data_IF_811327028148
#
_entry.id   IF_811327028148
#
_cell.length_a   1.000
_cell.length_b   1.000
_cell.length_c   1.000
_cell.angle_alpha   90.00
_cell.angle_beta   90.00
_cell.angle_gamma   90.00
#
_symmetry.space_group_name_H-M   'P 1'
#
loop_
_entity.id
_entity.type
_entity.pdbx_description
1 polymer ?
#
# COMPACT_ATOMS: atom_id res chain seq x y z
N UNK A 1 -0.05 22.28 30.38
CA UNK A 1 -0.47 22.10 29.27
C UNK A 1 -0.25 21.02 28.40
N UNK A 2 -1.27 19.78 27.80
CA UNK A 2 -0.89 18.68 27.17
C UNK A 2 -0.35 19.54 26.31
N UNK A 3 1.17 18.63 25.61
CA UNK A 3 1.53 18.97 24.27
C UNK A 3 0.80 18.21 22.68
N UNK A 4 0.24 17.28 23.32
CA UNK A 4 -0.36 17.00 22.28
C UNK A 4 -1.83 17.45 21.63
N UNK A 5 -1.95 17.21 20.54
CA UNK A 5 -3.00 17.94 20.08
C UNK A 5 -4.36 17.16 20.08
N UNK A 6 -5.38 18.01 19.71
CA UNK A 6 -6.65 17.20 20.22
C UNK A 6 -7.22 15.99 18.91
N UNK A 7 -6.39 16.45 17.77
CA UNK A 7 -6.85 15.64 16.51
C UNK A 7 -6.14 14.47 17.29
N UNK A 8 -5.14 13.65 17.82
CA UNK A 8 -4.10 12.55 18.27
C UNK A 8 -5.47 11.87 19.90
N UNK A 9 -6.16 13.01 20.21
CA UNK A 9 -7.12 12.06 21.12
C UNK A 9 -8.61 11.49 20.60
N UNK A 10 -8.52 11.68 19.39
CA UNK A 10 -9.64 11.17 18.24
C UNK A 10 -8.88 9.93 17.92
N UNK A 11 -7.58 9.46 17.63
CA UNK A 11 -7.25 8.21 17.45
C UNK A 11 -7.20 7.02 17.56
N UNK A 12 -7.84 6.34 17.69
CA UNK A 12 -7.87 4.62 18.83
C UNK A 12 -6.82 3.74 18.02
N UNK A 13 -5.98 3.29 19.23
CA UNK A 13 -5.46 2.32 18.64
C UNK A 13 -6.16 1.14 17.52
N UNK A 14 -5.30 0.81 16.44
CA UNK A 14 -5.75 -0.54 15.26
C UNK A 14 -5.96 -1.71 16.38
N UNK A 15 -6.82 -2.51 16.36
CA UNK A 15 -7.30 -3.35 16.47
C UNK A 15 -6.28 -4.98 16.22
N UNK A 16 -6.13 -4.98 15.15
CA UNK A 16 -5.18 -5.62 14.05
C UNK A 16 -3.91 -5.58 14.92
N UNK A 17 -3.19 -4.12 15.09
CA UNK A 17 -1.64 -3.87 15.31
C UNK A 17 -1.67 -4.59 17.06
N UNK A 18 -2.92 -3.90 17.70
CA UNK A 18 -2.52 -4.65 18.99
C UNK A 18 -2.79 -6.82 19.06
N UNK A 19 -3.61 -7.22 18.32
CA UNK A 19 -3.42 -8.80 18.29
C UNK A 19 -2.24 -9.52 17.69
N UNK A 20 -1.56 -8.61 16.51
CA UNK A 20 -0.89 -8.92 15.91
C UNK A 20 0.58 -8.38 16.96
N UNK A 21 0.63 -7.71 17.89
CA UNK A 21 1.68 -7.36 18.32
C UNK A 21 1.64 -8.58 20.02
N UNK A 22 0.34 -8.53 20.39
CA UNK A 22 0.61 -9.76 21.39
C UNK A 22 0.65 -11.11 20.65
N UNK A 23 0.58 -11.25 19.84
CA UNK A 23 0.77 -12.72 19.08
C UNK A 23 2.72 -13.10 19.29
N UNK A 24 2.60 -11.72 18.99
CA UNK A 24 4.37 -11.28 18.89
C UNK A 24 5.09 -11.49 20.04
N UNK A 25 4.66 -11.07 21.12
CA UNK A 25 4.84 -11.08 22.22
C UNK A 25 4.87 -12.16 22.76
N UNK A 26 3.90 -13.46 23.03
CA UNK A 26 3.78 -14.39 22.94
C UNK A 26 4.59 -15.43 22.47
N UNK A 27 4.97 -15.42 21.06
CA UNK A 27 5.83 -16.02 20.36
C UNK A 27 7.27 -16.12 21.31
N UNK A 28 7.65 -14.62 21.74
CA UNK A 28 9.08 -14.55 22.49
C UNK A 28 8.78 -14.59 23.99
N UNK A 29 7.78 -15.21 24.18
CA UNK A 29 7.75 -15.59 25.85
C UNK A 29 7.38 -17.17 25.40
N UNK A 30 8.03 -17.65 24.62
CA UNK A 30 8.27 -19.39 24.07
C UNK A 30 7.13 -19.85 23.82
N UNK A 31 5.55 -19.63 23.62
CA UNK A 31 4.49 -20.27 23.32
C UNK A 31 4.55 -20.05 22.06
N UNK A 32 3.97 -21.38 21.68
CA UNK A 32 3.42 -21.87 20.12
C UNK A 32 1.99 -20.78 20.18
N UNK A 33 2.00 -20.19 18.88
CA UNK A 33 1.18 -19.11 18.63
C UNK A 33 0.76 -19.15 17.12
N UNK A 34 0.17 -19.13 16.39
CA UNK A 34 -0.20 -19.17 15.46
C UNK A 34 -0.59 -18.28 15.18
N UNK A 35 -0.35 -17.30 14.40
CA UNK A 35 -0.62 -15.60 13.90
C UNK A 35 -1.78 -15.39 12.79
N UNK A 36 -2.98 -15.11 13.07
CA UNK A 36 -3.87 -15.08 11.99
C UNK A 36 -4.24 -13.25 11.97
N UNK A 37 -3.42 -12.69 12.33
CA UNK A 37 -3.75 -11.56 12.57
C UNK A 37 -3.71 -10.30 11.62
N UNK A 38 -2.51 -10.52 11.00
CA UNK A 38 -2.12 -9.74 9.70
C UNK A 38 -2.14 -10.69 8.15
N UNK A 39 -2.39 -10.03 7.26
CA UNK A 39 -2.98 -10.51 5.94
C UNK A 39 -1.70 -10.21 4.95
N UNK A 40 -0.46 -11.27 5.57
CA UNK A 40 0.69 -11.41 4.36
C UNK A 40 0.94 -12.56 4.25
N UNK A 41 1.78 -12.94 3.08
CA UNK A 41 2.09 -13.81 2.28
C UNK A 41 3.06 -14.79 3.57
N UNK A 42 2.57 -15.94 3.06
CA UNK A 42 3.09 -17.19 3.89
C UNK A 42 4.56 -16.98 3.39
N UNK A 43 5.04 -17.18 2.21
CA UNK A 43 5.94 -17.16 1.40
C UNK A 43 6.66 -16.42 1.47
N UNK A 44 8.27 -16.39 1.35
CA UNK A 44 9.06 -15.40 1.45
C UNK A 44 8.95 -14.84 0.00
N UNK A 45 9.28 -13.69 -0.17
CA UNK A 45 9.83 -13.00 -1.23
C UNK A 45 10.46 -13.46 -2.53
N UNK A 46 10.26 -14.15 -3.94
CA UNK A 46 10.72 -14.84 -4.44
C UNK A 46 12.66 -14.15 -4.66
N UNK A 47 13.50 -14.92 -4.76
CA UNK A 47 14.84 -15.24 -4.69
C UNK A 47 15.11 -14.01 -5.78
N UNK A 48 14.37 -14.34 -6.92
CA UNK A 48 15.20 -13.11 -8.15
C UNK A 48 14.97 -11.73 -7.85
N UNK A 49 13.78 -11.94 -6.72
CA UNK A 49 13.52 -10.15 -6.41
C UNK A 49 14.28 -9.87 -5.31
N UNK A 50 14.67 -10.53 -4.68
CA UNK A 50 15.50 -10.29 -3.57
C UNK A 50 17.00 -9.90 -4.29
N UNK A 51 17.38 -10.70 -5.39
CA UNK A 51 18.79 -10.75 -5.64
C UNK A 51 18.89 -9.65 -6.99
N UNK A 52 17.52 -9.16 -7.45
CA UNK A 52 17.70 -7.84 -7.94
C UNK A 52 17.43 -6.56 -7.26
N UNK A 53 17.30 -6.79 -6.24
CA UNK A 53 17.29 -5.58 -4.79
C UNK A 53 18.51 -5.51 -4.39
N UNK A 54 19.35 -6.46 -4.13
CA UNK A 54 20.62 -6.18 -3.84
C UNK A 54 21.70 -5.97 -4.44
N UNK A 55 21.16 -6.11 -6.40
CA UNK A 55 21.97 -5.91 -7.37
C UNK A 55 21.64 -4.31 -7.17
N UNK A 56 21.28 -3.58 -6.77
CA UNK A 56 20.46 -2.83 -7.28
C UNK A 56 21.11 -1.23 -6.19
N UNK A 57 21.40 -2.28 -4.61
CA UNK A 57 21.67 -1.11 -3.85
C UNK A 57 22.95 -1.39 -3.87
N UNK A 58 23.66 -2.86 -4.47
CA UNK A 58 25.46 -2.67 -4.78
C UNK A 58 25.82 -1.45 -6.05
N UNK A 59 25.13 -1.38 -6.80
CA UNK A 59 25.43 -0.30 -7.88
C UNK A 59 24.84 0.76 -7.61
N UNK A 60 24.95 1.08 -6.33
CA UNK A 60 23.92 2.83 -6.01
C UNK A 60 22.52 3.01 -5.99
N UNK A 61 21.96 1.95 -6.73
CA UNK A 61 20.94 2.90 -7.01
C UNK A 61 19.55 3.37 -5.84
N UNK A 62 20.14 4.16 -4.92
CA UNK A 62 19.88 4.64 -3.72
C UNK A 62 19.76 6.09 -3.39
N UNK A 63 19.11 6.76 -4.50
CA UNK A 63 18.63 8.28 -4.98
C UNK A 63 17.68 8.37 -4.74
N UNK A 64 17.12 9.53 -5.08
CA UNK A 64 15.58 9.99 -5.12
C UNK A 64 15.57 9.86 -6.66
N UNK A 65 14.44 9.13 -6.94
CA UNK A 65 13.79 8.76 -7.59
C UNK A 65 12.79 10.44 -8.39
N UNK A 66 12.00 10.01 -9.40
CA UNK A 66 10.99 10.91 -10.07
C UNK A 66 9.84 10.46 -9.36
N UNK A 67 8.82 11.36 -8.95
CA UNK A 67 7.61 11.46 -7.93
C UNK A 67 6.77 10.31 -8.24
N UNK A 68 6.22 9.98 -9.68
CA UNK A 68 5.58 9.56 -9.80
C UNK A 68 6.07 7.83 -10.49
N UNK A 69 7.44 7.68 -9.56
CA UNK A 69 8.06 6.55 -10.02
C UNK A 69 9.41 6.56 -11.42
N UNK A 70 10.31 5.37 -11.29
CA UNK A 70 11.13 5.67 -12.29
C UNK A 70 10.62 5.42 -13.35
N UNK A 71 11.08 5.91 -14.61
CA UNK A 71 11.00 5.39 -15.93
C UNK A 71 11.00 3.49 -16.37
N UNK A 72 11.44 3.07 -16.29
CA UNK A 72 12.16 1.29 -15.71
C UNK A 72 10.71 0.78 -15.47
N UNK A 73 10.39 1.23 -13.67
CA UNK A 73 9.23 0.53 -13.39
C UNK A 73 8.14 1.20 -13.99
N UNK A 74 7.77 1.67 -14.67
CA UNK A 74 6.12 2.45 -15.16
C UNK A 74 5.99 1.73 -16.69
N UNK A 75 7.16 1.62 -17.43
CA UNK A 75 7.44 0.93 -18.53
C UNK A 75 7.10 -0.54 -18.43
N UNK A 76 7.52 -1.11 -17.45
CA UNK A 76 7.30 -2.61 -16.71
C UNK A 76 5.94 -2.63 -16.28
N UNK A 77 5.24 -1.56 -15.63
CA UNK A 77 3.73 -1.78 -15.50
C UNK A 77 3.13 -1.54 -16.43
N UNK A 78 3.33 -1.06 -17.56
CA UNK A 78 2.62 -0.40 -18.73
C UNK A 78 2.52 -1.98 -19.76
N UNK A 79 3.95 -2.80 -19.59
CA UNK A 79 4.34 -4.03 -20.29
C UNK A 79 3.31 -4.85 -19.78
N UNK A 80 3.59 -4.96 -18.35
CA UNK A 80 2.65 -6.11 -17.53
C UNK A 80 0.84 -5.80 -17.66
N UNK A 81 0.55 -4.73 -17.93
CA UNK A 81 -0.84 -3.89 -18.15
C UNK A 81 -1.36 -4.54 -19.72
N UNK A 82 -0.52 -4.56 -20.35
CA UNK A 82 -0.92 -5.23 -21.52
C UNK A 82 -1.29 -6.67 -22.01
N UNK A 83 0.13 -7.39 -21.39
CA UNK A 83 0.36 -8.51 -21.24
C UNK A 83 -0.92 -9.25 -20.50
N UNK A 84 -1.23 -9.07 -19.65
CA UNK A 84 -2.01 -9.44 -18.77
C UNK A 84 -3.15 -9.01 -18.45
N UNK A 85 -3.96 -8.06 -18.91
CA UNK A 85 -4.44 -7.27 -18.25
C UNK A 85 -5.49 -6.64 -20.11
N UNK A 86 -4.93 -6.17 -20.99
CA UNK A 86 -5.50 -5.78 -22.32
C UNK A 86 -5.46 -4.79 -22.27
N UNK A 87 -5.00 -3.80 -21.20
CA UNK A 87 -5.16 -2.77 -21.27
C UNK A 87 -4.29 -1.62 -21.50
N UNK A 88 -4.21 -0.62 -22.31
CA UNK A 88 -3.17 0.20 -22.76
C UNK A 88 -2.92 1.81 -22.15
N UNK A 89 -1.59 1.94 -21.57
CA UNK A 89 -1.96 3.05 -20.97
C UNK A 89 -0.30 3.88 -21.31
N UNK A 90 -0.57 5.17 -21.41
CA UNK A 90 0.84 6.21 -21.90
C UNK A 90 1.78 5.95 -20.45
N UNK A 91 2.85 6.54 -20.45
CA UNK A 91 4.06 6.40 -19.29
C UNK A 91 3.12 7.75 -17.86
N UNK A 92 2.66 8.80 -18.75
CA UNK A 92 2.24 9.91 -18.02
C UNK A 92 1.20 9.06 -17.01
N UNK A 93 0.24 8.34 -17.73
CA UNK A 93 -0.83 8.14 -16.96
C UNK A 93 -0.72 6.92 -16.03
N UNK A 94 0.55 6.31 -15.48
CA UNK A 94 0.67 5.65 -14.47
C UNK A 94 1.59 6.34 -13.18
N UNK A 95 1.40 6.37 -12.36
CA UNK A 95 1.80 7.21 -10.73
C UNK A 95 2.07 5.77 -10.12
N UNK A 96 3.54 5.48 -9.34
CA UNK A 96 3.86 4.55 -8.30
C UNK A 96 3.57 5.26 -7.25
N UNK A 97 2.89 4.76 -5.91
CA UNK A 97 2.92 4.79 -4.88
C UNK A 97 3.61 4.11 -3.98
N UNK A 98 4.15 4.60 -2.72
CA UNK A 98 4.37 3.61 -1.31
C UNK A 98 2.99 2.93 -0.70
N UNK A 99 2.84 1.88 -1.37
CA UNK A 99 1.50 1.13 -1.24
C UNK A 99 0.26 1.40 -1.50
N UNK A 100 -0.63 0.66 -1.46
CA UNK A 100 -2.36 1.10 -2.07
C UNK A 100 -2.89 2.08 -1.69
N UNK A 101 -2.34 2.40 0.03
CA UNK A 101 -3.37 2.98 0.79
C UNK A 101 -3.17 4.31 0.39
N UNK A 102 -1.39 4.81 0.02
CA UNK A 102 -1.18 6.02 -0.59
C UNK A 102 -1.89 6.40 -1.53
N UNK A 103 -1.27 5.62 -2.91
CA UNK A 103 -2.55 5.48 -3.75
C UNK A 103 -4.10 6.11 -4.23
N UNK A 104 -4.58 5.26 -3.25
CA UNK A 104 -5.68 5.19 -2.91
C UNK A 104 -6.19 6.11 -2.08
N UNK A 105 -5.54 7.15 -1.02
CA UNK A 105 -5.75 8.11 -0.75
C UNK A 105 -5.33 9.70 -1.60
N UNK A 106 -4.78 9.67 -2.67
CA UNK A 106 -3.93 10.46 -3.32
C UNK A 106 -4.80 10.71 -4.62
N UNK A 107 -5.14 9.27 -5.14
CA UNK A 107 -6.43 9.28 -5.89
C UNK A 107 -8.00 10.34 -5.33
N UNK A 108 -8.50 9.84 -3.61
CA UNK A 108 -9.31 10.91 -3.41
C UNK A 108 -9.36 12.35 -3.39
N UNK A 109 -7.75 12.18 -2.62
CA UNK A 109 -7.73 13.88 -2.73
C UNK A 109 -7.90 14.64 -4.22
N UNK A 110 -7.60 13.96 -5.12
CA UNK A 110 -7.08 14.99 -6.48
C UNK A 110 -8.22 14.75 -6.83
N UNK A 111 -9.65 13.99 -6.79
CA UNK A 111 -11.17 13.64 -7.52
C UNK A 111 -12.13 14.19 -6.87
N UNK A 112 -12.13 14.33 -5.38
CA UNK A 112 -13.17 14.72 -4.48
C UNK A 112 -12.88 15.94 -3.65
N UNK A 113 -14.40 16.69 -4.14
CA UNK A 113 -14.28 18.10 -3.35
C UNK A 113 -15.42 17.91 -1.97
N UNK A 114 -15.41 19.11 -1.32
CA UNK A 114 -16.60 18.94 -0.12
C UNK A 114 -17.66 18.51 -0.29
N UNK A 115 -17.99 18.84 -1.50
CA UNK A 115 -19.50 19.10 -2.00
C UNK A 115 -19.49 17.03 -3.18
N UNK A 116 -18.23 16.77 -2.84
CA UNK A 116 -18.51 15.30 -4.34
C UNK A 116 -19.35 14.41 -3.26
N UNK A 117 -20.44 13.95 -3.79
CA UNK A 117 -21.23 13.12 -3.31
C UNK A 117 -20.80 11.57 -3.70
N UNK A 118 -20.01 11.08 -2.86
CA UNK A 118 -19.47 9.39 -2.96
C UNK A 118 -19.60 8.26 -2.26
N UNK A 119 -20.78 8.28 -2.07
CA UNK A 119 -21.76 7.28 -1.41
C UNK A 119 -22.66 6.70 -1.96
N UNK A 120 -22.66 5.30 -2.16
CA UNK A 120 -23.58 4.50 -2.99
C UNK A 120 -25.33 4.91 -2.36
N UNK A 121 -26.12 5.84 -3.01
CA UNK A 121 -27.49 5.75 -2.38
C UNK A 121 -28.28 5.00 -2.96
N UNK A 122 -29.59 3.96 -2.52
CA UNK A 122 -30.26 3.18 -2.46
C UNK A 122 -30.72 3.08 -3.50
N UNK A 123 -30.83 4.04 -4.52
CA UNK A 123 -31.56 3.96 -6.09
C UNK A 123 -30.08 3.04 -6.44
N UNK A 124 -28.99 3.78 -6.48
CA UNK A 124 -27.52 3.15 -7.12
C UNK A 124 -27.58 1.96 -6.84
N UNK A 125 -28.01 1.12 -5.52
CA UNK A 125 -27.65 -0.01 -4.74
C UNK A 125 -28.35 -0.45 -5.98
N UNK A 126 -29.87 -0.22 -5.78
CA UNK A 126 -30.98 -0.98 -6.22
C UNK A 126 -30.79 -1.02 -8.28
N UNK A 127 -30.11 -0.45 -8.82
CA UNK A 127 -29.89 0.08 -9.89
C UNK A 127 -28.43 -1.00 -10.23
N UNK A 128 -27.94 -2.03 -9.67
CA UNK A 128 -26.69 -3.19 -10.17
C UNK A 128 -27.28 -4.54 -10.09
#
# INVERSE_FOLDING_TARGET
MSIVSNSLKRIKPSPTIAVTSKAREMRAAGKDVIGLGAGEPDFDTPDNIKEAAIEAIRKGDTKYTAVDGTPALKKAIQAKFSRENDLSYELDQISVGTGGKQVLYNAFMATINTVSYTHLTLPTICSV
#
